data_IF_273105398383
#
_entry.id   IF_273105398383
#
_cell.length_a   1.000
_cell.length_b   1.000
_cell.length_c   1.000
_cell.angle_alpha   90.00
_cell.angle_beta   90.00
_cell.angle_gamma   90.00
#
_symmetry.space_group_name_H-M   'P 1'
#
loop_
_entity.id
_entity.type
_entity.pdbx_description
1 polymer ?
#
# COMPACT_ATOMS: atom_id res chain seq x y z
N UNK A 1 -20.08 -1.66 -12.23
CA UNK A 1 -21.11 -2.65 -11.44
C UNK A 1 -20.24 -3.51 -10.20
N UNK A 2 -20.46 -3.32 -8.72
CA UNK A 2 -19.69 -3.87 -7.84
C UNK A 2 -20.41 -5.52 -7.23
N UNK A 3 -19.45 -6.71 -7.67
CA UNK A 3 -20.66 -7.74 -6.79
C UNK A 3 -21.74 -8.10 -7.68
N UNK A 4 -22.24 -7.50 -9.21
CA UNK A 4 -23.60 -7.73 -10.02
C UNK A 4 -24.30 -6.52 -9.35
N UNK A 5 -23.74 -5.32 -8.70
CA UNK A 5 -24.86 -4.47 -7.47
C UNK A 5 -24.34 -3.51 -8.40
N UNK A 6 -25.63 -2.50 -8.93
CA UNK A 6 -25.11 -1.48 -9.89
C UNK A 6 -25.07 -0.30 -8.38
N UNK A 7 -24.04 0.29 -8.26
CA UNK A 7 -23.71 1.62 -6.95
C UNK A 7 -23.40 2.58 -8.13
N UNK A 8 -23.43 4.24 -7.35
CA UNK A 8 -23.06 5.22 -7.64
C UNK A 8 -21.89 5.65 -7.01
N UNK A 9 -20.48 5.70 -7.70
CA UNK A 9 -19.88 6.39 -7.00
C UNK A 9 -19.28 7.81 -7.31
N UNK A 10 -19.81 8.67 -6.12
CA UNK A 10 -18.75 10.52 -6.25
C UNK A 10 -17.36 10.34 -6.29
N UNK A 11 -16.95 10.84 -7.25
CA UNK A 11 -15.25 10.82 -7.09
C UNK A 11 -14.50 11.98 -8.02
N UNK A 12 -13.58 12.19 -7.45
CA UNK A 12 -12.98 13.47 -8.22
C UNK A 12 -11.80 12.87 -9.41
N UNK A 13 -11.88 11.70 -9.21
CA UNK A 13 -10.89 10.82 -10.32
C UNK A 13 -11.10 10.67 -11.50
N UNK A 14 -10.52 10.58 -12.35
CA UNK A 14 -10.80 10.11 -13.96
C UNK A 14 -11.59 8.84 -14.04
N UNK A 15 -12.56 8.54 -14.93
CA UNK A 15 -13.05 7.21 -15.15
C UNK A 15 -12.37 6.16 -15.36
N UNK A 16 -11.12 6.25 -15.52
CA UNK A 16 -10.13 5.08 -16.13
C UNK A 16 -9.48 4.72 -14.63
N UNK A 17 -9.46 5.52 -13.47
CA UNK A 17 -9.18 5.12 -12.03
C UNK A 17 -10.35 4.73 -11.47
N UNK A 18 -11.42 5.32 -11.62
CA UNK A 18 -13.01 4.62 -11.04
C UNK A 18 -12.80 3.35 -11.52
N UNK A 19 -12.71 3.15 -13.32
CA UNK A 19 -12.73 1.81 -13.44
C UNK A 19 -11.86 0.60 -12.60
N UNK A 20 -10.72 0.59 -12.65
CA UNK A 20 -9.34 0.26 -11.98
C UNK A 20 -10.38 -0.07 -10.59
N UNK A 21 -10.53 0.80 -9.37
CA UNK A 21 -11.26 0.92 -8.68
C UNK A 21 -12.21 -0.52 -8.73
N UNK A 22 -13.01 0.06 -8.92
CA UNK A 22 -14.62 -0.88 -9.50
C UNK A 22 -13.97 -2.38 -9.90
N UNK A 23 -12.95 -2.29 -11.04
CA UNK A 23 -12.31 -3.85 -11.23
C UNK A 23 -11.42 -4.53 -9.77
N UNK A 24 -10.93 -3.39 -9.31
CA UNK A 24 -10.20 -4.39 -8.34
C UNK A 24 -11.09 -4.67 -7.19
N UNK A 25 -12.10 -4.08 -6.71
CA UNK A 25 -12.59 -4.42 -5.62
C UNK A 25 -13.83 -5.47 -5.82
N UNK A 26 -14.14 -5.20 -6.91
CA UNK A 26 -15.20 -6.69 -7.86
C UNK A 26 -14.30 -8.18 -7.66
N UNK A 27 -12.83 -7.94 -8.01
CA UNK A 27 -12.23 -9.04 -8.05
C UNK A 27 -12.21 -9.32 -6.45
N UNK A 28 -11.99 -8.46 -5.70
CA UNK A 28 -11.61 -9.43 -4.47
C UNK A 28 -12.83 -9.81 -3.55
N UNK A 29 -14.23 -9.21 -4.11
CA UNK A 29 -15.52 -9.59 -3.66
C UNK A 29 -15.61 -11.15 -4.43
N UNK A 30 -15.38 -11.53 -5.32
CA UNK A 30 -15.30 -12.68 -6.29
C UNK A 30 -14.41 -13.57 -5.68
N UNK A 31 -13.10 -13.44 -5.01
CA UNK A 31 -12.21 -14.08 -4.24
C UNK A 31 -12.80 -14.72 -3.21
N UNK A 32 -13.43 -13.65 -2.47
CA UNK A 32 -14.20 -14.03 -1.09
C UNK A 32 -15.27 -14.54 -1.11
N UNK A 33 -15.89 -14.54 -2.29
CA UNK A 33 -17.24 -15.61 -1.97
C UNK A 33 -17.16 -16.76 -1.93
N UNK A 34 -15.98 -17.55 -2.15
CA UNK A 34 -16.31 -19.03 -2.30
C UNK A 34 -16.08 -18.93 -0.70
N UNK A 35 -15.53 -18.57 0.37
CA UNK A 35 -15.08 -18.45 1.58
C UNK A 35 -16.07 -18.11 2.58
N UNK A 36 -17.73 -17.73 2.19
CA UNK A 36 -18.53 -17.25 2.56
C UNK A 36 -19.11 -19.01 1.99
N UNK A 37 -20.22 -19.42 3.57
CA UNK A 37 -20.77 -20.73 3.90
C UNK A 37 -22.27 -20.46 3.18
N UNK A 38 -22.69 -19.62 2.58
CA UNK A 38 -23.91 -19.17 1.86
C UNK A 38 -23.66 -18.54 0.75
N UNK A 39 -22.21 -18.51 -0.12
CA UNK A 39 -22.49 -17.33 -0.84
C UNK A 39 -23.04 -16.05 -1.01
N UNK A 40 -23.29 -15.68 0.29
CA UNK A 40 -23.73 -14.05 0.42
C UNK A 40 -22.56 -13.24 -0.17
N UNK A 41 -23.17 -12.82 -0.37
CA UNK A 41 -22.46 -11.52 -1.22
C UNK A 41 -22.13 -10.32 -0.11
N UNK A 42 -23.28 -10.06 1.02
CA UNK A 42 -22.54 -9.10 1.99
C UNK A 42 -21.44 -9.41 2.25
N UNK A 43 -21.70 -11.05 3.15
CA UNK A 43 -20.42 -11.43 3.95
C UNK A 43 -19.28 -11.49 2.73
N UNK A 44 -18.98 -11.27 1.56
CA UNK A 44 -18.10 -11.65 0.64
C UNK A 44 -17.42 -10.69 1.20
N UNK A 45 -18.42 -9.35 1.22
CA UNK A 45 -17.71 -8.27 0.75
C UNK A 45 -17.18 -7.62 2.34
N UNK A 46 -17.52 -8.31 3.16
CA UNK A 46 -17.05 -8.23 4.35
C UNK A 46 -15.80 -8.40 4.38
N UNK A 47 -15.59 -9.26 3.89
CA UNK A 47 -14.08 -10.42 4.14
C UNK A 47 -13.00 -9.62 3.18
N UNK A 48 -13.55 -9.09 2.08
CA UNK A 48 -12.76 -8.32 0.68
C UNK A 48 -12.35 -7.26 1.61
N UNK A 49 -13.43 -6.62 2.45
CA UNK A 49 -13.32 -5.46 2.49
C UNK A 49 -11.81 -5.63 4.11
N UNK A 50 -12.16 -6.76 5.29
CA UNK A 50 -11.10 -7.38 5.96
C UNK A 50 -9.59 -7.47 5.21
N UNK A 51 -9.34 -8.40 3.88
CA UNK A 51 -8.39 -8.52 3.48
C UNK A 51 -7.47 -6.95 2.51
N UNK A 52 -8.64 -6.58 1.83
CA UNK A 52 -8.32 -4.68 1.69
C UNK A 52 -7.25 -4.02 2.84
N UNK A 53 -8.04 -4.04 3.96
CA UNK A 53 -7.37 -3.38 5.34
C UNK A 53 -5.81 -3.50 5.66
N UNK A 54 -5.93 -5.27 5.91
CA UNK A 54 -5.00 -5.95 5.95
C UNK A 54 -3.65 -5.45 5.16
N UNK A 55 -3.46 -5.82 3.63
CA UNK A 55 -3.22 -5.66 2.47
C UNK A 55 -2.28 -4.11 2.64
N UNK A 56 -3.39 -3.34 2.93
CA UNK A 56 -3.24 -1.42 3.05
C UNK A 56 -2.39 -1.25 4.42
N UNK A 57 -2.77 -2.02 5.69
CA UNK A 57 -2.09 -2.09 6.78
C UNK A 57 -0.27 -2.14 6.77
N UNK A 58 -0.47 -3.67 5.63
CA UNK A 58 1.21 -4.31 5.74
C UNK A 58 2.17 -3.63 4.79
N UNK A 59 1.49 -3.11 3.55
CA UNK A 59 2.05 -2.33 2.27
C UNK A 59 2.56 -1.08 3.55
N UNK A 60 1.78 -0.14 4.27
CA UNK A 60 2.02 0.98 4.91
C UNK A 60 3.51 0.34 5.55
N UNK A 61 2.97 -0.17 6.49
CA UNK A 61 3.99 -0.53 7.18
C UNK A 61 4.95 -0.88 6.84
N UNK A 62 5.92 -1.83 5.76
CA UNK A 62 6.89 -2.03 4.62
C UNK A 62 7.60 -0.78 4.19
N UNK A 63 6.30 -0.14 3.62
CA UNK A 63 6.87 1.40 3.62
C UNK A 63 7.64 2.62 4.23
N UNK A 64 7.27 2.10 5.31
CA UNK A 64 7.82 3.32 6.37
C UNK A 64 9.29 2.78 6.93
N UNK A 65 9.19 1.33 6.79
CA UNK A 65 10.61 0.10 7.49
C UNK A 65 11.66 1.08 6.02
N UNK A 66 11.33 0.73 4.69
CA UNK A 66 11.87 1.12 3.51
C UNK A 66 12.65 2.31 3.90
N UNK A 67 11.45 3.35 4.20
CA UNK A 67 11.76 5.02 4.18
C UNK A 67 12.98 4.91 5.64
N UNK A 68 12.56 4.56 6.58
CA UNK A 68 13.72 4.42 7.82
C UNK A 68 14.91 3.30 7.85
N UNK A 69 15.06 2.77 6.83
CA UNK A 69 15.88 2.07 5.93
C UNK A 69 16.68 2.60 5.18
N UNK A 70 16.58 3.70 4.24
CA UNK A 70 16.56 4.93 3.53
C UNK A 70 17.26 5.62 3.88
N UNK A 71 16.57 6.57 5.18
CA UNK A 71 16.99 7.89 6.22
C UNK A 71 18.68 7.08 7.00
N UNK A 72 18.57 6.19 7.42
CA UNK A 72 19.56 5.57 8.19
C UNK A 72 20.77 5.30 7.31
N UNK A 73 20.65 4.81 5.89
CA UNK A 73 21.46 4.34 5.05
C UNK A 73 22.17 6.18 4.36
N UNK A 74 21.44 6.91 4.11
CA UNK A 74 22.07 8.69 4.14
C UNK A 74 22.66 8.83 4.41
N UNK A 75 21.98 8.89 6.49
CA UNK A 75 22.84 9.37 7.54
C UNK A 75 23.93 9.17 7.64
N UNK A 76 24.31 7.79 7.72
CA UNK A 76 25.71 7.20 7.51
C UNK A 76 26.87 7.28 6.49
N UNK A 77 25.75 7.52 5.89
CA UNK A 77 26.43 8.29 3.99
C UNK A 77 26.90 9.96 4.65
N UNK A 78 26.59 10.83 4.75
CA UNK A 78 26.58 12.08 5.15
C UNK A 78 27.44 12.07 6.39
N UNK A 79 27.61 10.98 7.64
CA UNK A 79 28.75 10.97 8.48
C UNK A 79 30.19 10.58 8.04
N UNK A 80 30.59 9.95 7.18
CA UNK A 80 31.07 8.93 6.76
C UNK A 80 32.22 10.43 5.95
N UNK A 81 31.41 11.49 5.11
CA UNK A 81 31.65 11.93 4.35
C UNK A 81 32.21 13.40 5.01
N UNK A 82 31.57 13.60 6.23
CA UNK A 82 31.93 14.64 7.24
C UNK A 82 33.19 14.61 7.91
N UNK A 83 33.47 13.21 8.44
CA UNK A 83 34.59 12.51 9.12
C UNK A 83 35.80 12.87 7.66
N UNK A 84 35.43 12.51 6.45
CA UNK A 84 36.71 12.47 5.38
C UNK A 84 37.27 13.83 5.57
N UNK A 85 36.14 14.74 5.47
CA UNK A 85 36.74 16.47 5.20
C UNK A 85 37.70 16.83 6.67
N UNK A 86 37.22 16.24 7.62
CA UNK A 86 37.60 16.68 9.22
C UNK A 86 39.05 15.72 9.55
N UNK A 87 40.55 15.21 8.07
CA UNK A 87 41.20 15.08 8.70
C UNK A 87 42.41 16.21 7.32
N UNK A 88 42.72 17.20 7.76
CA UNK A 88 44.32 17.78 7.38
C UNK A 88 45.25 16.92 7.72
N UNK A 89 45.90 16.58 7.00
CA UNK A 89 47.46 15.57 6.91
C UNK A 89 48.16 17.00 6.97
N UNK A 90 49.06 17.49 7.32
CA UNK A 90 50.39 17.63 7.28
C UNK A 90 51.08 18.01 8.36
N UNK A 91 52.05 16.56 8.85
CA UNK A 91 53.21 16.35 9.38
C UNK A 91 54.01 17.96 8.87
N UNK A 92 54.54 18.63 9.46
CA UNK A 92 56.80 18.75 9.41
C UNK A 92 56.58 19.89 10.54
#
# INVERSE_FOLDING_TARGET
MIAGVPLRLKSSHDEKTVNELVSFVDGKIRDALPLTKTGSIQNASILASLHLAEEYLMLKRKAQEELDGLEAKALKVISELENTRSTPKFDN
#
